data_IF_633416039632
#
_entry.id   IF_633416039632
#
_cell.length_a   1.000
_cell.length_b   1.000
_cell.length_c   1.000
_cell.angle_alpha   90.00
_cell.angle_beta   90.00
_cell.angle_gamma   90.00
#
_symmetry.space_group_name_H-M   'P 1'
#
loop_
_entity.id
_entity.type
_entity.pdbx_description
1 polymer ?
#
# COMPACT_ATOMS: atom_id res chain seq x y z
N UNK A 1 8.87 -0.24 -12.97
CA UNK A 1 9.80 0.60 -12.94
C UNK A 1 8.59 1.88 -13.54
N UNK A 2 9.17 2.81 -12.59
CA UNK A 2 8.40 4.50 -12.30
C UNK A 2 9.46 5.65 -12.82
N UNK A 3 9.80 6.01 -13.63
CA UNK A 3 10.85 7.32 -13.86
C UNK A 3 10.27 8.57 -13.28
N UNK A 4 10.52 9.10 -13.00
CA UNK A 4 11.23 10.86 -12.30
C UNK A 4 11.19 11.66 -12.71
N UNK A 5 10.89 12.95 -11.93
CA UNK A 5 10.89 14.42 -12.92
C UNK A 5 12.31 14.79 -12.77
N UNK A 6 13.10 14.47 -12.16
CA UNK A 6 14.23 14.34 -11.87
C UNK A 6 15.63 13.33 -12.49
N UNK A 7 14.82 12.62 -13.44
CA UNK A 7 15.52 11.57 -13.91
C UNK A 7 16.01 10.67 -13.81
N UNK A 8 15.93 10.11 -12.42
CA UNK A 8 15.76 9.10 -11.98
C UNK A 8 14.74 7.99 -12.08
N UNK A 9 14.98 6.79 -11.90
CA UNK A 9 14.21 5.74 -11.83
C UNK A 9 14.09 4.47 -10.87
N UNK A 10 12.82 4.66 -10.20
CA UNK A 10 12.33 3.56 -9.18
C UNK A 10 11.82 2.23 -10.44
N UNK A 11 12.73 0.89 -9.59
CA UNK A 11 12.66 -0.40 -10.31
C UNK A 11 11.86 -0.84 -8.72
N UNK A 12 11.13 -1.63 -8.74
CA UNK A 12 10.82 -2.92 -7.81
C UNK A 12 9.33 -3.44 -8.60
N UNK A 13 8.89 -4.31 -7.63
CA UNK A 13 9.05 -4.05 -5.65
C UNK A 13 8.96 -5.73 -5.78
N UNK A 14 9.41 -6.36 -4.80
CA UNK A 14 9.51 -7.68 -4.06
C UNK A 14 8.42 -7.79 -3.28
N UNK A 15 7.66 -9.00 -3.05
CA UNK A 15 6.74 -8.92 -2.13
C UNK A 15 7.15 -10.19 -0.90
N UNK A 16 7.35 -10.29 -0.25
CA UNK A 16 8.02 -10.58 1.12
C UNK A 16 6.89 -11.10 2.28
N UNK A 17 6.76 -12.15 2.65
CA UNK A 17 6.91 -12.44 4.10
C UNK A 17 7.61 -12.42 5.18
N UNK A 18 8.15 -10.97 5.52
CA UNK A 18 9.39 -10.94 6.94
C UNK A 18 8.86 -9.87 7.95
N UNK A 19 7.59 -10.26 8.73
CA UNK A 19 7.39 -9.73 9.58
C UNK A 19 7.36 -7.90 9.37
N UNK A 20 8.26 -7.51 10.04
CA UNK A 20 8.39 -5.66 9.93
C UNK A 20 9.42 -5.38 9.99
N UNK A 21 10.60 -6.87 9.39
CA UNK A 21 11.62 -6.26 8.79
C UNK A 21 11.98 -5.57 8.07
N UNK A 22 12.56 -4.41 7.89
CA UNK A 22 12.46 -3.00 6.56
C UNK A 22 13.85 -3.29 5.78
N UNK A 23 14.36 -3.75 5.86
CA UNK A 23 15.94 -4.23 5.05
C UNK A 23 15.44 -4.73 4.05
N UNK A 24 16.61 -4.48 3.29
CA UNK A 24 16.49 -4.84 2.15
C UNK A 24 17.79 -6.06 1.68
N UNK A 25 17.01 -7.67 1.17
CA UNK A 25 18.01 -8.47 0.90
C UNK A 25 18.85 -8.26 -0.53
N UNK A 26 20.18 -8.98 -0.14
CA UNK A 26 20.96 -9.01 -1.58
C UNK A 26 20.28 -9.88 -2.83
N UNK A 27 19.50 -11.10 -2.41
CA UNK A 27 18.58 -11.57 -3.59
C UNK A 27 17.54 -10.85 -4.01
N UNK A 28 16.60 -9.98 -3.33
CA UNK A 28 15.30 -9.18 -3.74
C UNK A 28 16.16 -7.73 -4.81
N UNK A 29 17.03 -7.65 -3.77
CA UNK A 29 17.86 -6.52 -5.25
C UNK A 29 18.38 -6.91 -6.40
N UNK A 30 19.20 -8.37 -6.42
CA UNK A 30 19.23 -9.19 -7.66
C UNK A 30 17.96 -9.59 -8.31
N UNK A 31 17.37 -9.95 -8.07
CA UNK A 31 16.07 -10.14 -8.25
C UNK A 31 15.44 -9.49 -9.36
N UNK A 32 15.16 -8.16 -8.34
CA UNK A 32 14.19 -6.77 -9.31
C UNK A 32 15.19 -6.31 -10.98
N UNK A 33 16.71 -6.24 -10.24
CA UNK A 33 18.11 -5.99 -11.31
C UNK A 33 17.73 -6.87 -12.53
N UNK A 34 17.81 -7.96 -12.48
CA UNK A 34 17.89 -8.83 -12.96
C UNK A 34 16.54 -9.19 -14.30
N UNK A 35 15.66 -8.75 -13.65
CA UNK A 35 14.44 -8.72 -13.87
C UNK A 35 14.43 -7.45 -15.27
N UNK A 36 14.46 -6.60 -14.69
CA UNK A 36 15.24 -4.81 -15.01
C UNK A 36 15.70 -5.12 -16.16
N UNK A 37 17.34 -5.32 -16.37
CA UNK A 37 18.00 -5.30 -16.84
C UNK A 37 17.71 -5.97 -18.23
N UNK A 38 16.59 -7.89 -18.28
CA UNK A 38 16.12 -8.09 -19.13
C UNK A 38 15.84 -7.08 -19.85
N UNK A 39 14.09 -6.72 -19.04
CA UNK A 39 13.02 -5.84 -19.72
C UNK A 39 13.94 -3.97 -20.92
N UNK A 40 14.80 -4.17 -19.57
CA UNK A 40 15.43 -2.73 -20.30
C UNK A 40 16.86 -2.24 -20.75
N UNK A 41 17.96 -3.92 -21.03
CA UNK A 41 19.27 -3.70 -21.05
C UNK A 41 19.89 -3.31 -20.88
N UNK A 42 19.66 -1.71 -21.76
CA UNK A 42 20.30 -0.20 -21.22
C UNK A 42 20.60 0.02 -19.53
N UNK A 43 19.76 -0.56 -18.66
CA UNK A 43 19.94 -0.37 -17.32
C UNK A 43 21.27 -0.96 -16.64
N UNK A 44 21.86 -1.85 -17.44
CA UNK A 44 22.60 -2.70 -17.18
C UNK A 44 23.95 -2.31 -16.78
N UNK A 45 24.39 -0.45 -17.66
CA UNK A 45 25.62 0.72 -17.52
C UNK A 45 25.06 1.97 -16.65
N UNK A 46 24.03 1.37 -15.90
CA UNK A 46 23.41 2.63 -14.74
C UNK A 46 23.90 2.37 -13.94
N UNK A 47 23.95 3.56 -13.07
CA UNK A 47 24.16 3.64 -11.47
C UNK A 47 22.93 3.10 -10.49
N UNK A 48 23.38 2.22 -9.50
CA UNK A 48 22.43 2.24 -8.62
C UNK A 48 22.97 3.26 -7.70
N UNK A 49 21.74 4.05 -7.27
CA UNK A 49 21.80 5.18 -6.13
C UNK A 49 21.09 4.97 -4.75
N UNK A 50 20.13 3.83 -4.71
CA UNK A 50 20.12 3.80 -3.59
C UNK A 50 19.03 2.29 -3.64
N UNK A 51 18.91 1.42 -2.41
CA UNK A 51 18.38 0.12 -2.41
C UNK A 51 16.59 1.13 -0.83
N UNK A 52 16.03 0.36 -0.81
CA UNK A 52 14.79 0.31 0.51
C UNK A 52 13.97 -0.87 0.45
N UNK A 53 13.55 -0.84 1.58
CA UNK A 53 12.20 -1.82 1.75
C UNK A 53 11.17 -1.21 2.04
N UNK A 54 9.98 -1.42 2.51
CA UNK A 54 8.45 -0.58 2.86
C UNK A 54 7.74 -1.76 3.45
N UNK A 55 6.91 -1.37 4.50
CA UNK A 55 5.83 -2.43 4.93
C UNK A 55 4.55 -1.48 4.44
N UNK A 56 3.99 -3.10 4.04
CA UNK A 56 2.76 -2.19 3.48
C UNK A 56 1.38 -2.94 4.31
N UNK A 57 0.70 -2.05 4.94
CA UNK A 57 -0.50 -2.10 5.47
C UNK A 57 -1.24 -2.96 5.19
N UNK A 58 -1.83 -4.29 5.54
CA UNK A 58 -2.44 -4.92 4.20
C UNK A 58 -3.97 -5.29 5.06
N UNK A 59 -4.65 -5.16 4.85
CA UNK A 59 -6.41 -5.67 5.47
C UNK A 59 -6.70 -7.00 5.19
N UNK A 60 -7.77 -7.71 5.32
CA UNK A 60 -8.69 -8.63 4.49
C UNK A 60 -8.89 -8.97 3.19
N UNK A 61 -8.14 -8.48 2.45
CA UNK A 61 -8.09 -8.28 0.78
C UNK A 61 -8.90 -7.01 0.41
N UNK A 62 -9.24 -6.04 1.67
CA UNK A 62 -9.68 -4.47 1.29
C UNK A 62 -9.34 -3.65 2.45
N UNK A 63 -9.28 -2.50 2.31
CA UNK A 63 -8.94 -1.84 3.62
C UNK A 63 -10.37 -1.24 4.24
N UNK A 64 -9.48 -1.23 5.84
CA UNK A 64 -10.59 -0.99 6.75
C UNK A 64 -10.93 0.63 6.89
N UNK A 65 -12.45 1.41 7.01
CA UNK A 65 -12.39 2.33 6.46
C UNK A 65 -14.30 2.63 7.42
N UNK A 66 -14.09 3.29 8.66
CA UNK A 66 -15.11 3.77 9.34
C UNK A 66 -15.12 3.65 10.79
N UNK A 67 -15.64 3.87 11.36
CA UNK A 67 -16.00 4.46 12.90
C UNK A 67 -15.75 2.21 13.12
N UNK A 68 -15.06 2.27 14.35
CA UNK A 68 -15.11 1.28 15.49
C UNK A 68 -16.49 0.86 15.88
N UNK A 69 -17.34 -0.36 16.65
CA UNK A 69 -18.65 -0.53 16.59
C UNK A 69 -18.53 -0.44 17.81
N UNK A 70 -17.60 -0.68 18.67
CA UNK A 70 -17.53 -0.55 20.05
C UNK A 70 -17.19 0.70 20.47
N UNK A 71 -16.78 2.01 20.08
CA UNK A 71 -15.96 3.33 20.14
C UNK A 71 -16.52 3.91 18.86
N UNK A 72 -17.72 5.10 19.32
CA UNK A 72 -18.45 5.81 18.76
C UNK A 72 -16.93 6.80 18.44
N UNK A 73 -16.06 7.00 18.94
CA UNK A 73 -14.84 8.09 18.67
C UNK A 73 -14.04 8.14 18.04
N UNK A 74 -13.82 6.82 17.34
CA UNK A 74 -12.75 6.03 16.85
C UNK A 74 -13.04 5.52 15.24
N UNK A 75 -12.19 6.08 14.77
CA UNK A 75 -12.10 5.80 13.12
C UNK A 75 -11.22 5.14 12.83
N UNK A 76 -11.16 4.33 11.37
CA UNK A 76 -9.94 3.90 10.94
C UNK A 76 -10.34 3.92 10.05
N UNK A 77 -8.43 4.28 8.90
CA UNK A 77 -8.52 4.26 8.05
C UNK A 77 -7.11 3.25 7.50
N UNK A 78 -6.87 2.15 6.79
CA UNK A 78 -5.81 1.75 6.50
C UNK A 78 -5.86 0.62 6.19
N UNK A 79 -4.83 -0.60 5.66
CA UNK A 79 -5.15 -1.51 5.23
C UNK A 79 -5.02 -1.63 3.60
N UNK A 80 -5.22 -0.64 2.92
CA UNK A 80 -4.77 -0.32 1.49
C UNK A 80 -3.40 -0.90 1.00
N UNK A 81 -2.47 -1.74 1.04
CA UNK A 81 -1.51 -2.36 1.12
C UNK A 81 -0.81 -1.37 -0.35
N UNK A 82 -1.26 -2.19 -2.10
CA UNK A 82 -0.25 -1.60 -2.56
C UNK A 82 -0.93 -0.34 -3.78
N UNK A 83 -2.24 -0.04 -2.92
CA UNK A 83 -3.29 1.54 -3.75
C UNK A 83 -3.18 2.39 -2.35
N UNK A 84 -2.41 2.18 -1.49
CA UNK A 84 -2.21 3.82 -0.39
C UNK A 84 -2.56 4.75 -1.06
N UNK A 85 -1.15 4.92 -1.76
CA UNK A 85 -1.22 6.62 -2.63
C UNK A 85 -2.11 6.49 -3.58
N UNK A 86 -2.23 6.00 -4.28
CA UNK A 86 -3.59 6.03 -4.87
C UNK A 86 -5.42 6.62 -4.66
N UNK A 87 -5.49 5.31 -3.33
CA UNK A 87 -6.73 5.74 -2.86
C UNK A 87 -6.65 7.00 -1.37
N UNK A 88 -5.68 7.51 -1.46
CA UNK A 88 -5.53 8.63 -0.45
C UNK A 88 -6.66 9.44 -0.57
N UNK A 89 -6.57 10.28 -1.45
CA UNK A 89 -7.03 11.01 -1.95
C UNK A 89 -8.98 11.33 -1.68
N UNK A 90 -9.63 9.98 -1.83
CA UNK A 90 -10.55 9.50 -1.97
C UNK A 90 -10.94 8.96 -0.44
N UNK A 91 -10.23 8.20 0.32
CA UNK A 91 -9.62 8.01 1.70
C UNK A 91 -9.83 9.25 2.40
N UNK A 92 -9.04 10.03 2.12
CA UNK A 92 -9.26 11.39 3.04
C UNK A 92 -10.56 12.06 2.90
N UNK A 93 -11.02 12.50 1.37
CA UNK A 93 -12.46 12.83 1.56
C UNK A 93 -13.72 12.03 2.77
N UNK A 94 -13.27 10.86 2.12
CA UNK A 94 -14.79 10.19 2.93
C UNK A 94 -14.52 10.42 4.34
N UNK A 95 -13.42 10.03 5.04
CA UNK A 95 -13.05 10.23 6.37
C UNK A 95 -13.19 11.75 6.79
N UNK A 96 -13.01 12.66 6.47
CA UNK A 96 -13.55 14.32 6.75
C UNK A 96 -14.72 14.42 6.53
N UNK A 97 -15.68 13.53 5.73
CA UNK A 97 -17.16 13.69 5.62
C UNK A 97 -17.43 12.89 6.91
N UNK A 98 -17.56 11.88 7.32
CA UNK A 98 -17.56 10.82 8.22
C UNK A 98 -17.25 11.76 9.82
N UNK A 99 -16.44 12.70 9.72
CA UNK A 99 -15.87 13.51 10.65
C UNK A 99 -16.75 14.82 10.96
N UNK A 100 -16.77 14.95 10.46
CA UNK A 100 -17.67 16.37 10.36
C UNK A 100 -19.04 16.55 9.80
N UNK A 101 -19.70 15.47 9.22
CA UNK A 101 -21.43 15.73 8.48
C UNK A 101 -21.89 14.45 9.31
N UNK A 102 -20.75 13.19 9.76
CA UNK A 102 -21.64 11.68 10.31
C UNK A 102 -21.68 11.24 8.91
N UNK A 103 -21.97 11.12 7.70
CA UNK A 103 -22.20 10.77 6.56
C UNK A 103 -21.13 11.10 5.63
N UNK A 104 -21.17 10.25 4.64
CA UNK A 104 -20.38 10.19 3.57
C UNK A 104 -20.86 10.17 2.15
N UNK A 105 -20.34 10.59 1.03
CA UNK A 105 -21.07 11.22 -0.31
C UNK A 105 -20.42 9.33 -1.28
N UNK A 106 -19.72 8.50 -0.78
CA UNK A 106 -19.63 7.12 -0.88
C UNK A 106 -19.94 6.00 0.34
N UNK A 107 -20.50 4.85 -0.08
CA UNK A 107 -20.92 4.08 0.94
C UNK A 107 -19.69 3.87 1.68
N UNK A 108 -19.13 3.50 2.91
CA UNK A 108 -18.07 2.63 3.54
C UNK A 108 -18.42 1.64 4.01
N UNK A 109 -19.74 0.81 3.61
CA UNK A 109 -19.93 -0.51 3.92
C UNK A 109 -19.19 -1.49 3.48
N UNK A 110 -18.64 -1.77 2.32
CA UNK A 110 -17.98 -2.70 1.87
C UNK A 110 -16.70 -2.62 2.43
N UNK A 111 -16.28 -1.36 2.97
CA UNK A 111 -15.34 -1.51 3.84
C UNK A 111 -15.07 -1.37 5.51
N UNK A 112 -16.02 -1.53 5.70
CA UNK A 112 -16.42 -1.84 7.67
C UNK A 112 -16.13 -2.94 7.96
N UNK A 113 -15.34 -2.54 9.31
CA UNK A 113 -14.79 -3.61 10.03
C UNK A 113 -15.29 -5.02 10.09
N UNK A 114 -16.94 -4.31 10.21
CA UNK A 114 -17.53 -5.85 10.53
C UNK A 114 -17.85 -6.50 9.75
N UNK A 115 -17.88 -6.37 8.33
CA UNK A 115 -18.25 -7.02 6.60
C UNK A 115 -17.05 -8.11 6.43
N UNK A 116 -15.47 -7.84 7.74
CA UNK A 116 -14.52 -8.21 6.95
C UNK A 116 -13.66 -9.18 8.18
N UNK A 117 -14.55 -10.13 9.29
CA UNK A 117 -14.68 -10.54 10.50
C UNK A 117 -15.30 -12.28 9.98
N UNK A 118 -15.97 -12.09 8.87
CA UNK A 118 -17.25 -12.87 8.74
C UNK A 118 -16.66 -14.03 7.11
N UNK A 119 -15.13 -13.79 6.40
CA UNK A 119 -14.28 -14.47 5.81
C UNK A 119 -13.60 -15.85 6.56
N UNK A 120 -14.20 -16.91 6.07
CA UNK A 120 -13.36 -18.23 6.57
C UNK A 120 -11.78 -18.27 6.50
N UNK A 121 -10.81 -18.06 7.50
CA UNK A 121 -9.42 -18.38 7.27
C UNK A 121 -9.35 -20.10 5.96
N UNK A 122 -8.73 -19.36 4.83
CA UNK A 122 -8.07 -20.47 4.08
C UNK A 122 -6.72 -20.62 4.77
#
# INVERSE_FOLDING_TARGET
MAPRADGKLWVGATVEDAGFDDRTTLSGIHQILESAIQLVPALAKKTLLKTSAGLRPKGKGKPYLGRLTKYNNVIVASGHYKNGILLAPITGKLIAELITQDNTSLSLEPFSINQQNSSPTR
#
